data_IF_100629598079
#
_entry.id   IF_100629598079
#
_cell.length_a   1.000
_cell.length_b   1.000
_cell.length_c   1.000
_cell.angle_alpha   90.00
_cell.angle_beta   90.00
_cell.angle_gamma   90.00
#
_symmetry.space_group_name_H-M   'P 1'
#
loop_
_entity.id
_entity.type
_entity.pdbx_description
1 polymer ?
#
# COMPACT_ATOMS: atom_id res chain seq x y z
N UNK A 1 -36.91 -6.64 -34.92
CA UNK A 1 -36.01 -5.28 -34.53
C UNK A 1 -35.55 -5.83 -33.23
N UNK A 2 -34.20 -5.68 -33.62
CA UNK A 2 -33.60 -5.87 -32.00
C UNK A 2 -33.17 -4.26 -31.56
N UNK A 3 -33.95 -3.64 -30.38
CA UNK A 3 -33.50 -2.46 -29.94
C UNK A 3 -31.69 -2.63 -29.17
N UNK A 4 -30.96 -2.22 -29.67
CA UNK A 4 -29.91 -2.07 -29.22
C UNK A 4 -29.76 -1.21 -27.88
N UNK A 5 -29.48 -1.72 -26.65
CA UNK A 5 -29.82 -0.64 -25.76
C UNK A 5 -28.18 0.12 -25.90
N UNK A 6 -28.29 1.38 -25.96
CA UNK A 6 -27.42 2.09 -26.16
C UNK A 6 -26.84 2.28 -24.68
N UNK A 7 -25.18 1.51 -24.30
CA UNK A 7 -24.95 1.53 -22.91
C UNK A 7 -24.56 3.04 -23.14
N UNK A 8 -24.89 3.56 -21.92
CA UNK A 8 -24.83 5.22 -21.70
C UNK A 8 -23.61 4.92 -20.90
N UNK A 9 -21.82 5.51 -21.69
CA UNK A 9 -20.94 5.34 -20.86
C UNK A 9 -21.11 6.29 -19.96
N UNK A 10 -21.27 6.29 -18.87
CA UNK A 10 -20.66 7.32 -17.56
C UNK A 10 -20.09 8.27 -17.50
N UNK A 11 -20.36 8.94 -17.79
CA UNK A 11 -18.57 9.93 -18.11
C UNK A 11 -18.46 9.63 -16.78
N UNK A 12 -17.19 9.52 -16.69
CA UNK A 12 -16.04 9.30 -15.25
C UNK A 12 -15.81 10.88 -15.10
N UNK A 13 -16.39 11.43 -13.72
CA UNK A 13 -15.97 12.99 -13.50
C UNK A 13 -14.96 12.45 -12.47
N UNK A 14 -13.58 13.32 -12.48
CA UNK A 14 -12.64 13.40 -11.15
C UNK A 14 -12.91 14.78 -10.73
N UNK A 15 -13.26 14.45 -9.20
CA UNK A 15 -13.17 15.66 -7.98
C UNK A 15 -11.53 16.15 -8.25
N UNK A 16 -11.27 17.26 -8.90
CA UNK A 16 -9.82 18.26 -8.56
C UNK A 16 -10.18 19.38 -7.98
N UNK A 17 -9.66 19.66 -6.39
CA UNK A 17 -9.14 20.78 -5.89
C UNK A 17 -10.59 21.39 -5.73
N UNK A 18 -10.86 22.62 -6.33
CA UNK A 18 -12.06 23.45 -6.47
C UNK A 18 -13.45 23.15 -7.21
N UNK A 19 -13.57 21.65 -8.12
CA UNK A 19 -14.73 21.60 -8.95
C UNK A 19 -14.91 20.08 -9.59
N UNK A 20 -15.70 19.55 -9.92
CA UNK A 20 -16.02 18.32 -10.72
C UNK A 20 -15.57 18.68 -12.12
N UNK A 21 -14.19 18.01 -12.97
CA UNK A 21 -14.07 17.64 -13.80
C UNK A 21 -13.99 16.42 -14.65
N UNK A 22 -14.50 16.71 -16.27
CA UNK A 22 -14.97 15.30 -16.71
C UNK A 22 -13.64 14.84 -17.28
N UNK A 23 -13.57 13.38 -16.96
CA UNK A 23 -11.99 12.80 -17.36
C UNK A 23 -11.26 12.83 -18.82
N UNK A 24 -12.61 13.08 -20.00
CA UNK A 24 -11.97 13.74 -21.47
C UNK A 24 -11.45 14.86 -21.40
N UNK A 25 -12.11 15.91 -20.38
CA UNK A 25 -11.15 17.37 -20.42
C UNK A 25 -9.76 17.82 -20.13
N UNK A 26 -9.62 16.79 -19.24
CA UNK A 26 -7.90 16.55 -18.49
C UNK A 26 -6.90 15.93 -19.54
N UNK A 27 -5.97 17.18 -20.22
CA UNK A 27 -5.02 16.65 -20.93
C UNK A 27 -3.90 15.98 -20.60
N UNK A 28 -4.08 16.07 -19.50
CA UNK A 28 -3.06 14.98 -18.41
C UNK A 28 -2.81 13.49 -18.30
N UNK A 29 -1.81 12.78 -18.53
CA UNK A 29 -2.08 11.12 -18.32
C UNK A 29 -2.09 11.02 -17.18
N UNK A 30 -3.35 10.53 -16.76
CA UNK A 30 -4.66 10.43 -15.49
C UNK A 30 -4.44 8.72 -15.49
N UNK A 31 -3.91 7.99 -14.71
CA UNK A 31 -4.46 6.67 -14.48
C UNK A 31 -5.89 6.60 -13.56
N UNK A 32 -6.75 6.06 -13.81
CA UNK A 32 -8.06 5.32 -12.76
C UNK A 32 -7.95 3.94 -12.38
N UNK A 33 -8.01 4.01 -11.36
CA UNK A 33 -8.36 2.68 -10.85
C UNK A 33 -9.49 2.68 -10.10
N UNK A 34 -10.54 1.71 -10.14
CA UNK A 34 -12.10 1.71 -9.75
C UNK A 34 -12.02 0.70 -8.70
N UNK A 35 -13.03 0.48 -7.92
CA UNK A 35 -13.37 -0.45 -6.78
C UNK A 35 -13.36 -2.07 -7.55
N UNK A 36 -13.96 -1.92 -9.15
CA UNK A 36 -14.09 -2.88 -9.63
C UNK A 36 -12.51 -3.93 -10.01
N UNK A 37 -11.18 -3.08 -10.03
CA UNK A 37 -10.15 -3.56 -10.66
C UNK A 37 -9.34 -3.37 -9.01
N UNK A 38 -9.46 -3.23 -8.13
CA UNK A 38 -9.01 -3.28 -6.70
C UNK A 38 -8.68 -4.66 -6.76
N UNK A 39 -7.78 -4.98 -6.34
CA UNK A 39 -6.45 -6.36 -5.35
C UNK A 39 -7.56 -7.19 -4.64
N UNK A 40 -8.75 -8.07 -4.42
CA UNK A 40 -9.39 -8.62 -3.32
C UNK A 40 -7.93 -9.18 -2.31
N UNK A 41 -8.44 -8.94 -0.99
CA UNK A 41 -8.41 -9.43 0.27
C UNK A 41 -6.99 -8.46 0.41
N UNK A 42 -6.96 -7.25 0.42
CA UNK A 42 -5.88 -6.37 0.29
C UNK A 42 -6.04 -6.07 1.99
N UNK A 43 -5.63 -5.65 2.53
CA UNK A 43 -5.68 -4.97 3.93
C UNK A 43 -5.14 -3.48 4.62
N UNK A 44 -4.56 -2.99 3.16
CA UNK A 44 -4.24 -1.63 3.11
C UNK A 44 -4.70 -1.01 1.58
N UNK A 45 -5.04 0.58 1.78
CA UNK A 45 -5.29 1.32 0.68
C UNK A 45 -4.34 0.97 -0.73
N UNK A 46 -3.17 1.26 -0.16
CA UNK A 46 -2.06 1.10 -1.56
C UNK A 46 -2.01 0.04 -2.20
N UNK A 47 -2.04 -1.08 -1.37
CA UNK A 47 -2.27 -2.74 -1.99
C UNK A 47 -3.13 -2.56 -2.73
N UNK A 48 -4.07 -2.21 -2.92
CA UNK A 48 -5.84 -1.83 -4.10
C UNK A 48 -4.84 -1.32 -5.17
N UNK A 49 -4.33 -0.27 -5.06
CA UNK A 49 -3.42 0.12 -6.97
C UNK A 49 -1.91 -0.41 -7.26
N UNK A 50 -1.61 -1.28 -6.24
CA UNK A 50 -0.46 -2.39 -6.83
C UNK A 50 -0.62 -2.94 -7.89
N UNK A 51 0.40 -2.92 -8.77
CA UNK A 51 0.33 -3.31 -10.51
C UNK A 51 -0.85 -2.61 -11.11
N UNK A 52 -1.93 -2.08 -10.54
CA UNK A 52 -2.88 -1.30 -11.67
C UNK A 52 -3.12 -0.03 -11.86
N UNK A 53 -2.29 0.84 -11.64
CA UNK A 53 -2.03 2.25 -12.22
C UNK A 53 -0.25 2.05 -13.05
N UNK A 54 -0.80 2.14 -14.38
CA UNK A 54 0.68 2.45 -15.56
C UNK A 54 1.63 3.22 -14.27
N UNK A 55 2.73 3.34 -14.44
CA UNK A 55 3.88 4.12 -13.92
C UNK A 55 3.69 4.95 -12.55
N UNK A 56 3.11 4.00 -11.34
CA UNK A 56 3.45 3.89 -10.08
C UNK A 56 3.48 3.04 -9.59
N UNK A 57 4.71 2.63 -8.86
CA UNK A 57 5.53 1.37 -8.11
C UNK A 57 4.87 1.65 -6.48
N UNK A 58 4.35 0.61 -6.18
CA UNK A 58 4.09 0.50 -4.40
C UNK A 58 5.18 -0.16 -4.25
N UNK A 59 5.75 0.05 -3.32
CA UNK A 59 7.03 -0.88 -2.10
C UNK A 59 6.70 -1.16 -0.92
N UNK A 60 6.43 -1.99 -0.21
CA UNK A 60 6.21 -2.23 0.91
C UNK A 60 7.62 -1.89 1.72
N UNK A 61 7.78 -1.32 2.90
CA UNK A 61 8.58 -1.01 3.82
C UNK A 61 8.89 -2.25 4.65
N UNK A 62 9.08 -3.28 4.06
CA UNK A 62 9.45 -4.27 5.03
C UNK A 62 8.20 -4.59 5.51
N UNK A 63 8.60 -6.18 6.56
CA UNK A 63 6.94 -7.42 6.90
C UNK A 63 6.56 -6.51 8.58
N UNK A 64 7.05 -5.64 9.09
CA UNK A 64 6.69 -5.28 10.07
C UNK A 64 4.88 -4.45 9.71
N UNK A 65 3.87 -5.30 10.56
CA UNK A 65 2.54 -4.68 10.67
C UNK A 65 2.34 -3.20 10.87
N UNK A 66 1.56 -2.22 10.34
CA UNK A 66 1.15 -1.03 9.99
C UNK A 66 2.84 -0.42 9.56
N UNK A 67 3.82 -1.11 8.94
CA UNK A 67 5.21 0.07 8.41
C UNK A 67 5.04 1.09 7.03
N UNK A 68 3.68 0.73 6.58
CA UNK A 68 3.02 1.02 5.02
C UNK A 68 3.92 0.79 4.07
N UNK A 69 3.45 1.45 2.96
CA UNK A 69 4.46 1.55 1.88
C UNK A 69 5.02 3.31 0.81
N UNK A 70 5.76 2.42 0.41
CA UNK A 70 6.20 3.86 -0.05
C UNK A 70 5.69 3.38 -1.48
N UNK A 71 5.53 5.19 -1.88
CA UNK A 71 4.57 5.18 -3.86
C UNK A 71 5.69 6.18 -4.03
N UNK A 72 5.71 5.78 -5.92
CA UNK A 72 6.49 6.76 -6.19
C UNK A 72 5.90 6.59 -7.77
N UNK A 73 5.65 7.94 -8.26
CA UNK A 73 5.30 8.09 -9.59
C UNK A 73 6.29 8.57 -10.44
N UNK A 74 6.36 7.51 -11.62
CA UNK A 74 7.45 8.03 -12.57
C UNK A 74 8.93 7.60 -11.97
N UNK A 75 8.73 7.30 -11.04
CA UNK A 75 10.45 7.30 -10.05
C UNK A 75 10.92 8.29 -9.05
N UNK A 76 11.62 8.18 -8.97
CA UNK A 76 11.95 9.62 -8.38
C UNK A 76 12.80 10.84 -8.94
N UNK A 77 12.36 11.76 -9.00
CA UNK A 77 12.81 13.20 -9.15
C UNK A 77 14.07 14.08 -8.12
N UNK A 78 14.14 13.67 -6.83
CA UNK A 78 14.79 14.22 -6.21
C UNK A 78 15.97 13.47 -5.15
N UNK A 79 17.20 13.96 -5.13
CA UNK A 79 18.28 13.36 -4.17
C UNK A 79 17.79 13.90 -3.05
N UNK A 80 17.29 15.06 -2.79
CA UNK A 80 17.19 15.50 -1.54
C UNK A 80 16.15 15.96 -0.83
N UNK A 81 15.24 16.11 -1.75
CA UNK A 81 13.59 16.50 -1.30
C UNK A 81 12.69 15.03 -1.15
N UNK A 82 11.84 15.13 -0.48
CA UNK A 82 10.88 13.98 -0.53
C UNK A 82 10.53 13.70 -2.04
N UNK A 83 9.86 12.39 -2.46
CA UNK A 83 9.82 11.89 -4.00
C UNK A 83 8.15 11.43 -3.97
N UNK A 84 7.79 11.23 -2.42
CA UNK A 84 6.20 10.90 -2.39
C UNK A 84 5.24 11.93 -3.38
N UNK A 85 4.42 11.30 -3.53
CA UNK A 85 3.08 12.10 -4.70
C UNK A 85 2.28 12.79 -3.53
N UNK A 86 1.89 13.88 -3.43
CA UNK A 86 0.59 14.38 -3.16
C UNK A 86 -0.81 13.23 -2.84
N UNK A 87 -1.40 13.28 -1.45
CA UNK A 87 -2.73 12.65 -1.99
C UNK A 87 -3.81 13.50 -1.29
N UNK A 88 -4.45 13.33 -1.79
CA UNK A 88 -5.50 14.21 -1.80
C UNK A 88 -7.12 13.37 -1.54
N UNK A 89 -7.90 13.54 -0.36
CA UNK A 89 -9.44 12.73 -0.17
C UNK A 89 -9.92 13.58 -0.30
N UNK A 90 -10.97 13.35 -1.06
CA UNK A 90 -12.26 13.96 -1.58
C UNK A 90 -12.02 15.24 -1.88
N UNK A 91 -10.71 15.83 -2.13
CA UNK A 91 -10.78 17.10 -2.53
C UNK A 91 -9.83 18.03 -1.46
N UNK A 92 -9.44 16.71 -0.33
CA UNK A 92 -8.70 18.11 0.55
C UNK A 92 -7.74 17.27 0.97
N UNK A 93 -6.43 18.25 0.14
CA UNK A 93 -4.63 17.54 -0.12
C UNK A 93 -4.46 17.21 1.53
N UNK A 94 -4.38 16.30 2.03
CA UNK A 94 -3.01 15.60 3.52
C UNK A 94 -1.93 15.77 3.52
N UNK A 95 -1.39 17.21 4.22
CA UNK A 95 -0.32 16.83 5.01
C UNK A 95 0.15 15.83 5.96
N UNK A 96 1.43 15.01 5.84
CA UNK A 96 1.49 13.99 6.83
C UNK A 96 3.12 14.35 7.68
N UNK A 97 3.24 15.38 7.00
CA UNK A 97 4.84 15.71 7.35
C UNK A 97 4.41 16.20 9.22
N UNK A 98 4.90 15.47 9.72
CA UNK A 98 5.30 15.43 11.63
C UNK A 98 4.29 14.48 12.14
N UNK A 99 3.64 13.42 11.80
CA UNK A 99 2.92 11.97 12.63
C UNK A 99 3.69 11.57 12.83
N UNK A 100 4.14 11.35 13.97
CA UNK A 100 5.26 10.27 14.56
C UNK A 100 4.14 9.17 14.35
N UNK A 101 4.56 7.64 13.98
CA UNK A 101 3.98 6.86 13.56
C UNK A 101 3.09 6.45 12.11
N UNK A 102 2.85 7.20 11.88
CA UNK A 102 2.14 7.36 10.41
C UNK A 102 3.38 6.98 8.89
N UNK A 103 3.53 6.06 8.72
CA UNK A 103 4.47 5.87 7.66
C UNK A 103 3.71 6.55 6.21
N UNK A 104 2.26 6.17 6.38
CA UNK A 104 2.11 6.49 4.87
C UNK A 104 0.42 6.60 5.21
N UNK A 105 0.24 8.02 4.82
CA UNK A 105 -1.18 8.76 5.03
C UNK A 105 -2.44 7.51 4.34
N UNK A 106 -2.22 6.48 3.97
CA UNK A 106 -3.17 5.48 3.01
C UNK A 106 -3.30 4.42 4.04
N UNK A 107 -2.14 4.10 5.24
CA UNK A 107 -2.39 3.26 6.02
C UNK A 107 -3.77 3.91 7.24
N UNK A 108 -4.40 4.95 7.11
CA UNK A 108 -5.38 5.73 7.58
C UNK A 108 -6.68 5.68 7.20
N UNK A 109 -7.10 5.47 5.88
CA UNK A 109 -7.82 4.83 5.37
C UNK A 109 -8.60 3.32 5.19
N UNK A 110 -9.57 3.41 5.41
CA UNK A 110 -9.92 1.77 5.35
C UNK A 110 -10.24 1.84 3.69
N UNK A 111 -9.50 0.46 3.12
CA UNK A 111 -10.19 0.07 1.75
C UNK A 111 -10.97 0.04 1.51
N UNK A 112 -12.03 -0.57 2.22
CA UNK A 112 -13.22 -0.89 1.69
C UNK A 112 -14.60 0.71 1.42
N UNK A 113 -13.73 1.58 2.15
CA UNK A 113 -14.39 2.69 1.89
C UNK A 113 -14.11 3.52 0.71
N UNK A 114 -12.85 2.86 -0.09
CA UNK A 114 -12.49 3.73 -1.61
C UNK A 114 -13.46 3.29 -2.26
N UNK A 115 -13.82 4.33 -3.57
CA UNK A 115 -14.42 3.60 -4.87
C UNK A 115 -13.64 4.17 -5.74
N UNK A 116 -12.66 5.62 -5.47
CA UNK A 116 -11.63 4.88 -7.15
C UNK A 116 -10.25 5.92 -6.35
N UNK A 117 -9.16 5.45 -7.43
CA UNK A 117 -7.93 6.56 -7.14
C UNK A 117 -7.69 6.71 -8.31
N UNK A 118 -7.44 7.92 -8.69
CA UNK A 118 -6.87 8.80 -9.70
C UNK A 118 -5.57 9.23 -9.53
N UNK A 119 -4.59 9.06 -10.53
CA UNK A 119 -3.25 9.44 -10.52
C UNK A 119 -2.98 10.15 -11.25
N UNK A 120 -2.82 11.63 -11.02
CA UNK A 120 -2.15 12.76 -11.75
C UNK A 120 -0.66 12.61 -11.95
N UNK A 121 -0.28 11.98 -12.86
CA UNK A 121 1.11 11.75 -13.52
C UNK A 121 1.93 12.88 -13.98
N UNK A 122 1.24 13.74 -14.42
CA UNK A 122 1.69 14.86 -15.21
C UNK A 122 1.88 16.63 -14.73
N UNK A 123 2.36 17.56 -14.87
CA UNK A 123 2.60 18.32 -14.24
C UNK A 123 1.09 19.43 -14.56
N UNK A 124 1.39 19.50 -15.94
CA UNK A 124 -0.26 20.15 -15.95
C UNK A 124 -1.77 19.82 -15.41
N UNK A 125 -1.55 18.33 -14.56
CA UNK A 125 -2.71 17.87 -14.24
C UNK A 125 -2.60 18.05 -12.89
N UNK A 126 -1.15 18.30 -12.09
CA UNK A 126 -1.11 18.37 -10.74
C UNK A 126 -0.92 20.09 -10.66
N UNK A 127 -1.37 20.88 -11.17
CA UNK A 127 -0.91 22.07 -11.13
C UNK A 127 -1.94 23.33 -10.33
N UNK A 128 -3.18 22.50 -9.79
CA UNK A 128 -4.08 22.96 -9.42
C UNK A 128 -3.55 23.08 -7.89
N UNK A 129 -2.96 21.76 -7.49
CA UNK A 129 -2.16 21.70 -6.12
C UNK A 129 -1.13 22.11 -5.80
N UNK A 130 -0.41 23.21 -6.67
CA UNK A 130 0.77 23.99 -6.52
C UNK A 130 2.07 23.21 -6.70
N UNK A 131 3.46 23.51 -6.01
CA UNK A 131 4.36 23.46 -5.91
C UNK A 131 4.39 21.99 -5.14
N UNK A 132 3.23 21.42 -4.32
CA UNK A 132 3.44 20.63 -3.77
C UNK A 132 2.89 19.19 -4.56
N UNK A 133 3.06 19.23 -5.46
CA UNK A 133 2.06 18.33 -6.85
C UNK A 133 3.20 18.22 -7.56
N UNK A 134 4.69 18.24 -7.14
CA UNK A 134 5.44 18.23 -8.44
C UNK A 134 6.18 16.61 -8.58
N UNK A 135 5.65 15.55 -7.47
CA UNK A 135 6.08 14.56 -7.27
C UNK A 135 4.58 14.03 -8.34
N UNK A 136 3.33 14.55 -8.67
CA UNK A 136 1.80 13.68 -8.96
C UNK A 136 1.23 13.88 -7.87
N UNK A 137 0.45 13.53 -8.00
CA UNK A 137 -1.07 13.82 -7.22
C UNK A 137 -2.02 12.52 -7.05
N UNK A 138 -2.02 11.82 -6.13
CA UNK A 138 -2.91 10.62 -5.94
C UNK A 138 -4.35 11.02 -5.04
N UNK A 139 -5.12 11.24 -5.91
CA UNK A 139 -6.67 11.99 -5.75
C UNK A 139 -7.56 10.41 -5.15
N UNK A 140 -7.86 10.40 -3.96
CA UNK A 140 -8.80 9.24 -3.28
C UNK A 140 -10.23 9.43 -3.65
N UNK A 141 -11.42 8.84 -3.93
CA UNK A 141 -12.61 9.70 -3.92
C UNK A 141 -12.98 8.50 -2.79
N UNK A 142 -13.78 8.70 -1.75
CA UNK A 142 -14.65 7.99 -1.14
C UNK A 142 -15.91 7.77 -1.60
N UNK A 143 -16.44 6.24 -1.16
CA UNK A 143 -17.59 5.74 -0.92
C UNK A 143 -18.49 6.95 -0.47
N UNK A 144 -20.03 7.51 -1.01
CA UNK A 144 -20.38 8.48 -0.57
C UNK A 144 -22.42 7.62 -0.21
N UNK A 145 -23.00 8.22 0.49
CA UNK A 145 -24.36 7.91 0.75
C UNK A 145 -24.83 8.34 -0.21
N UNK A 146 -26.17 7.75 -0.83
CA UNK A 146 -26.97 7.72 -1.93
C UNK A 146 -28.08 7.70 -1.41
N UNK A 147 -28.95 8.34 -1.90
CA UNK A 147 -30.84 8.71 -1.28
C UNK A 147 -31.15 7.25 -2.14
N UNK A 148 -32.18 6.81 -1.40
CA UNK A 148 -32.73 5.63 -2.15
C UNK A 148 -32.81 5.00 -0.83
N UNK A 149 -33.20 3.30 -1.01
CA UNK A 149 -33.61 2.31 0.10
C UNK A 149 -32.56 2.26 0.60
N UNK A 150 -32.42 1.71 1.98
CA UNK A 150 -31.40 1.43 2.91
C UNK A 150 -30.94 0.26 2.29
N UNK A 151 -29.28 0.56 2.19
CA UNK A 151 -28.52 -0.91 1.80
C UNK A 151 -27.51 -0.85 2.96
N UNK A 152 -27.64 -2.01 3.72
CA UNK A 152 -26.13 -2.61 4.46
C UNK A 152 -25.45 -4.10 3.72
N UNK A 153 -24.19 -3.07 3.94
CA UNK A 153 -23.07 -4.14 3.42
C UNK A 153 -22.34 -4.78 4.23
N UNK A 154 -22.13 -5.75 4.27
CA UNK A 154 -21.19 -6.72 5.21
C UNK A 154 -20.05 -7.50 4.93
N UNK A 155 -18.65 -7.46 5.23
CA UNK A 155 -18.12 -7.66 4.86
C UNK A 155 -16.92 -8.16 5.94
N UNK A 156 -16.10 -9.22 5.82
CA UNK A 156 -15.11 -9.82 6.79
C UNK A 156 -14.13 -10.51 5.92
N UNK A 157 -12.93 -10.20 6.12
CA UNK A 157 -12.01 -10.49 5.98
C UNK A 157 -11.22 -11.43 6.73
N UNK A 158 -10.64 -12.60 7.23
CA UNK A 158 -9.98 -13.28 7.88
C UNK A 158 -8.64 -13.55 7.23
N UNK A 159 -7.74 -13.16 7.94
CA UNK A 159 -6.25 -13.14 7.23
C UNK A 159 -5.21 -14.20 8.20
N UNK A 160 -4.52 -14.80 7.46
CA UNK A 160 -3.77 -15.76 8.57
C UNK A 160 -1.99 -14.83 7.91
N UNK A 161 -1.21 -14.63 8.89
CA UNK A 161 0.34 -13.69 9.01
C UNK A 161 0.88 -14.48 9.33
N UNK A 162 2.35 -15.46 8.24
CA UNK A 162 3.50 -16.55 8.54
C UNK A 162 4.18 -15.84 7.91
N UNK A 163 5.22 -16.26 8.77
CA UNK A 163 6.54 -16.16 8.22
C UNK A 163 7.05 -16.35 6.72
N UNK A 164 7.96 -15.53 5.69
CA UNK A 164 8.22 -15.91 4.17
C UNK A 164 9.04 -17.13 4.33
N UNK A 165 9.83 -17.22 5.12
CA UNK A 165 10.44 -18.57 4.91
C UNK A 165 11.77 -18.18 6.25
N UNK A 166 12.78 -19.35 6.94
CA UNK A 166 13.83 -19.58 7.92
C UNK A 166 15.03 -18.90 6.70
N UNK A 167 16.04 -18.14 7.35
CA UNK A 167 17.31 -17.94 7.09
C UNK A 167 18.18 -19.43 7.03
N UNK A 168 18.54 -19.31 5.97
CA UNK A 168 19.93 -20.69 6.23
C UNK A 168 20.79 -20.16 7.19
N UNK A 169 20.85 -21.00 8.49
CA UNK A 169 21.84 -20.90 9.43
C UNK A 169 22.60 -22.48 9.54
N UNK A 170 23.54 -21.72 9.85
CA UNK A 170 24.56 -23.48 10.81
C UNK A 170 23.69 -23.65 11.95
N UNK A 171 22.98 -25.15 12.14
CA UNK A 171 22.75 -25.52 13.17
C UNK A 171 23.49 -25.37 14.04
N UNK A 172 23.31 -25.66 15.66
CA UNK A 172 23.91 -25.50 16.60
C UNK A 172 24.94 -26.73 16.47
N UNK A 173 25.01 -27.74 16.23
CA UNK A 173 25.82 -28.87 15.93
C UNK A 173 26.69 -28.98 14.49
N UNK A 174 26.56 -27.95 13.30
CA UNK A 174 26.98 -28.00 12.54
C UNK A 174 27.87 -26.68 13.00
N UNK A 175 27.38 -25.70 13.33
CA UNK A 175 28.22 -24.66 13.99
C UNK A 175 29.47 -24.98 15.22
N UNK A 176 29.14 -26.19 16.44
CA UNK A 176 29.73 -26.97 17.05
C UNK A 176 30.80 -27.27 16.02
N UNK A 177 30.24 -28.46 15.54
CA UNK A 177 31.95 -28.80 14.21
C UNK A 177 32.60 -28.07 13.62
N UNK A 178 31.95 -26.85 13.32
CA UNK A 178 32.66 -25.90 12.58
C UNK A 178 33.82 -25.38 13.07
N UNK A 179 33.74 -24.78 14.24
CA UNK A 179 34.56 -24.43 15.57
C UNK A 179 35.36 -25.21 16.04
N UNK A 180 34.98 -26.67 16.29
CA UNK A 180 36.12 -27.88 16.57
C UNK A 180 37.29 -28.02 15.81
N UNK A 181 36.47 -27.69 14.32
CA UNK A 181 37.49 -28.08 12.98
C UNK A 181 38.37 -27.19 12.74
N UNK A 182 38.06 -25.69 12.67
CA UNK A 182 38.39 -24.44 12.26
C UNK A 182 39.26 -23.72 13.40
N UNK A 183 38.97 -24.02 15.09
CA UNK A 183 39.64 -22.89 15.63
C UNK A 183 40.66 -23.69 16.13
N UNK A 184 41.54 -22.91 15.96
CA UNK A 184 43.25 -22.76 16.89
C UNK A 184 43.52 -22.95 18.06
N UNK A 185 42.42 -21.95 18.73
CA UNK A 185 42.96 -21.78 20.57
C UNK A 185 41.66 -22.59 21.19
N UNK A 186 41.91 -23.54 21.55
CA UNK A 186 41.33 -23.88 22.92
C UNK A 186 40.27 -23.47 23.98
N UNK A 187 40.09 -22.43 23.58
CA UNK A 187 39.46 -21.48 24.35
C UNK A 187 38.24 -21.07 23.87
N UNK A 188 38.35 -21.16 22.43
CA UNK A 188 36.53 -20.99 21.63
C UNK A 188 35.76 -22.52 22.13
N UNK A 189 36.53 -23.60 21.99
CA UNK A 189 36.33 -24.54 21.91
C UNK A 189 35.50 -25.07 23.39
N UNK A 190 36.22 -24.44 24.99
CA UNK A 190 35.98 -24.45 25.77
C UNK A 190 34.25 -23.39 26.05
N UNK A 191 33.96 -22.43 25.21
CA UNK A 191 33.09 -21.80 25.26
C UNK A 191 31.93 -22.50 24.80
N UNK A 192 31.83 -23.38 23.61
CA UNK A 192 30.89 -24.24 23.45
C UNK A 192 29.84 -24.90 24.33
N UNK A 193 28.59 -24.32 24.36
CA UNK A 193 27.51 -24.78 25.27
C UNK A 193 26.97 -25.99 25.04
N UNK A 194 25.86 -26.33 25.33
CA UNK A 194 25.12 -27.45 24.73
C UNK A 194 23.85 -26.84 24.54
N UNK A 195 23.11 -25.58 24.30
CA UNK A 195 21.82 -25.20 23.94
C UNK A 195 21.96 -25.60 22.21
N UNK A 196 20.96 -25.93 22.21
CA UNK A 196 20.20 -26.15 21.03
C UNK A 196 18.66 -25.56 20.46
N UNK A 197 18.68 -24.15 20.53
CA UNK A 197 17.86 -23.60 20.46
C UNK A 197 17.90 -22.99 19.16
N UNK A 198 16.38 -23.32 18.52
CA UNK A 198 16.12 -22.43 17.01
C UNK A 198 15.25 -21.25 17.36
N UNK A 199 16.40 -20.20 17.75
CA UNK A 199 15.73 -18.68 17.74
C UNK A 199 14.99 -18.06 16.53
N UNK A 200 15.41 -18.96 15.27
CA UNK A 200 14.27 -18.22 14.53
C UNK A 200 12.32 -18.64 14.24
N UNK A 201 12.28 -19.80 15.17
CA UNK A 201 11.29 -21.00 15.69
C UNK A 201 10.50 -20.27 16.62
N UNK A 202 11.11 -19.41 17.67
CA UNK A 202 10.77 -18.93 19.19
C UNK A 202 10.26 -17.46 18.66
N UNK A 203 10.84 -16.81 17.71
CA UNK A 203 10.66 -15.31 17.35
C UNK A 203 9.51 -15.25 16.81
N UNK A 204 9.38 -15.76 15.75
CA UNK A 204 8.59 -16.01 14.99
C UNK A 204 7.00 -16.49 15.17
N UNK A 205 5.62 -16.24 15.59
CA UNK A 205 4.49 -17.15 15.48
C UNK A 205 3.46 -16.57 13.99
N UNK A 206 2.92 -17.51 14.19
CA UNK A 206 1.29 -17.61 12.91
C UNK A 206 0.47 -16.43 13.79
N UNK A 207 -0.09 -15.31 13.47
CA UNK A 207 -0.88 -14.45 13.63
C UNK A 207 -2.19 -14.71 12.78
N UNK A 208 -3.42 -14.60 13.55
CA UNK A 208 -4.72 -14.57 12.97
C UNK A 208 -5.09 -13.12 13.25
N UNK A 209 -5.79 -12.44 12.04
CA UNK A 209 -6.08 -11.34 11.88
C UNK A 209 -7.84 -11.47 11.38
N UNK A 210 -8.98 -10.72 11.88
CA UNK A 210 -10.02 -10.41 11.23
C UNK A 210 -10.58 -9.19 11.55
N UNK A 211 -11.05 -8.96 10.10
CA UNK A 211 -11.28 -7.38 9.39
C UNK A 211 -12.95 -7.29 9.61
N UNK A 212 -13.70 -6.77 10.14
CA UNK A 212 -14.91 -6.83 10.44
C UNK A 212 -15.51 -4.80 9.60
N UNK A 213 -15.96 -5.00 8.36
CA UNK A 213 -16.62 -3.34 8.31
C UNK A 213 -18.39 -3.40 8.03
N UNK A 214 -18.71 -3.04 8.57
CA UNK A 214 -20.44 -2.60 8.28
C UNK A 214 -20.64 -1.38 7.32
N UNK A 215 -20.91 -1.36 6.40
CA UNK A 215 -21.84 0.16 5.94
C UNK A 215 -22.61 0.30 5.51
#
# INVERSE_FOLDING_TARGET
QRDSIKQRDIEQVVLIGYGKQKKSDLTGSIASVTAKDFNGGSTSADQLIQGKAPGVTVTGNGGNPGSGSTIRIRGGASLNASNDPLIVIDGIPMDFNGLSGASNALALINPTDIESFDVLKDASAAAIYGNRASNGVILITTKKGSTGKLKINFSTISSVSTKMGNMSVLSADEFRKYVIENSTQQKYIDMLGTANTNWQDQIYQAAWGTDNNIS
#
